data_IF_630346815046
#
_entry.id   IF_630346815046
#
_cell.length_a   1.000
_cell.length_b   1.000
_cell.length_c   1.000
_cell.angle_alpha   90.00
_cell.angle_beta   90.00
_cell.angle_gamma   90.00
#
_symmetry.space_group_name_H-M   'P 1'
#
loop_
_entity.id
_entity.type
_entity.pdbx_description
1 polymer ?
#
# COMPACT_ATOMS: atom_id res chain seq x y z
N UNK A 1 76.93 -30.52 -52.40
CA UNK A 1 75.47 -29.19 -52.51
C UNK A 1 74.93 -29.03 -50.86
N UNK A 2 75.80 -28.25 -50.49
CA UNK A 2 76.09 -27.33 -50.05
C UNK A 2 74.42 -26.26 -49.42
N UNK A 3 74.66 -25.48 -48.58
CA UNK A 3 75.63 -24.71 -48.31
C UNK A 3 75.18 -23.92 -46.82
N UNK A 4 76.30 -23.30 -46.29
CA UNK A 4 76.13 -22.31 -44.96
C UNK A 4 75.38 -21.86 -44.32
N UNK A 5 75.38 -21.53 -43.17
CA UNK A 5 76.46 -21.06 -41.79
C UNK A 5 75.92 -20.12 -41.06
N UNK A 6 76.02 -19.81 -39.95
CA UNK A 6 76.36 -18.86 -38.62
C UNK A 6 74.47 -18.07 -38.11
N UNK A 7 74.51 -17.98 -37.19
CA UNK A 7 75.60 -18.00 -35.97
C UNK A 7 74.80 -18.31 -34.40
N UNK A 8 76.19 -18.18 -33.64
CA UNK A 8 75.97 -17.78 -31.76
C UNK A 8 74.65 -17.52 -31.27
N UNK A 9 74.59 -17.84 -29.82
CA UNK A 9 75.10 -17.36 -28.99
C UNK A 9 74.66 -17.92 -27.72
N UNK A 10 75.59 -18.69 -26.70
CA UNK A 10 74.86 -19.35 -25.74
C UNK A 10 74.54 -17.89 -24.61
N UNK A 11 73.64 -17.65 -24.20
CA UNK A 11 73.67 -16.36 -23.24
C UNK A 11 72.62 -17.09 -21.51
N UNK A 12 73.08 -17.81 -20.71
CA UNK A 12 72.77 -17.33 -19.62
C UNK A 12 71.55 -17.29 -19.68
N UNK A 13 70.33 -17.84 -19.25
CA UNK A 13 69.15 -17.33 -18.28
C UNK A 13 68.31 -18.61 -17.50
N UNK A 14 69.04 -19.60 -16.46
CA UNK A 14 68.56 -20.59 -15.93
C UNK A 14 68.32 -19.37 -14.63
N UNK A 15 67.45 -19.66 -13.35
CA UNK A 15 67.18 -18.96 -12.61
C UNK A 15 66.44 -17.82 -12.57
N UNK A 16 65.57 -17.93 -12.20
CA UNK A 16 64.50 -17.20 -11.49
C UNK A 16 63.31 -16.81 -12.54
N UNK A 17 61.90 -16.79 -11.24
CA UNK A 17 60.36 -16.54 -11.87
C UNK A 17 59.83 -17.84 -12.23
N UNK A 18 59.14 -18.73 -11.78
CA UNK A 18 57.84 -18.34 -11.30
C UNK A 18 58.11 -19.52 -9.93
N UNK A 19 58.21 -19.48 -8.76
CA UNK A 19 57.59 -19.62 -7.33
C UNK A 19 57.12 -18.75 -6.76
N UNK A 20 55.70 -18.38 -7.33
CA UNK A 20 55.22 -17.41 -6.51
C UNK A 20 53.77 -17.44 -7.25
N UNK A 21 52.86 -18.31 -7.31
CA UNK A 21 51.58 -18.20 -7.25
C UNK A 21 50.99 -18.61 -5.99
N UNK A 22 51.07 -17.86 -5.10
CA UNK A 22 49.93 -17.65 -3.70
C UNK A 22 49.38 -16.28 -3.75
N UNK A 23 48.18 -16.33 -3.28
CA UNK A 23 47.51 -14.82 -3.24
C UNK A 23 46.82 -15.13 -4.23
N UNK A 24 45.40 -15.91 -4.30
CA UNK A 24 43.78 -15.44 -4.70
C UNK A 24 43.53 -14.82 -3.40
N UNK A 25 43.11 -13.45 -3.94
CA UNK A 25 42.51 -12.47 -2.50
C UNK A 25 41.47 -12.61 -3.42
N UNK A 26 40.44 -13.23 -2.44
CA UNK A 26 38.63 -13.49 -2.51
C UNK A 26 38.68 -12.62 -1.76
N UNK A 27 38.08 -11.37 -2.27
CA UNK A 27 37.43 -10.33 -2.22
C UNK A 27 35.31 -10.86 -2.30
N UNK A 28 35.59 -11.33 -1.44
CA UNK A 28 34.40 -11.32 -0.91
C UNK A 28 33.02 -10.51 -0.50
N UNK A 29 32.71 -9.65 -1.76
CA UNK A 29 31.86 -8.72 -1.35
C UNK A 29 30.72 -8.89 -0.80
N UNK A 30 30.62 -8.34 0.41
CA UNK A 30 29.36 -7.89 1.82
C UNK A 30 28.61 -6.87 0.97
N UNK A 31 27.82 -7.90 0.33
CA UNK A 31 26.08 -7.12 -0.08
C UNK A 31 25.18 -6.85 1.06
N UNK A 32 25.49 -6.03 1.88
CA UNK A 32 24.47 -5.72 2.81
C UNK A 32 23.06 -6.19 2.28
N UNK A 33 22.78 -7.18 2.80
CA UNK A 33 21.31 -7.73 3.04
C UNK A 33 20.35 -6.41 3.48
N UNK A 34 19.72 -5.55 2.60
CA UNK A 34 18.89 -4.79 3.14
C UNK A 34 17.54 -5.78 4.00
N UNK A 35 17.62 -4.77 4.80
CA UNK A 35 16.05 -5.90 5.84
C UNK A 35 15.02 -5.99 4.57
N UNK A 36 15.05 -7.34 4.56
CA UNK A 36 13.49 -7.78 3.72
C UNK A 36 12.02 -6.84 4.72
N UNK A 37 11.40 -5.75 4.15
CA UNK A 37 10.27 -5.18 5.06
C UNK A 37 9.20 -6.09 5.08
N UNK A 38 8.69 -6.45 6.37
CA UNK A 38 7.42 -6.81 6.22
C UNK A 38 6.22 -5.72 5.59
N UNK A 39 5.82 -6.59 4.91
CA UNK A 39 4.31 -5.38 4.65
C UNK A 39 3.70 -5.63 6.23
N UNK A 40 2.25 -5.05 6.60
CA UNK A 40 1.49 -5.43 7.04
C UNK A 40 -0.43 -5.49 6.53
N UNK A 41 -0.95 -6.09 7.08
CA UNK A 41 -2.03 -6.16 6.14
C UNK A 41 -3.14 -6.13 7.24
N UNK A 42 -4.13 -5.15 7.04
CA UNK A 42 -5.46 -4.80 7.83
C UNK A 42 -6.19 -5.51 7.22
N UNK A 43 -7.28 -6.07 8.00
CA UNK A 43 -8.39 -6.85 7.58
C UNK A 43 -9.74 -5.99 7.89
N UNK A 44 -10.61 -5.78 7.45
CA UNK A 44 -11.80 -4.90 7.76
C UNK A 44 -12.91 -6.28 7.75
N UNK A 45 -12.59 -7.20 8.88
CA UNK A 45 -13.66 -8.54 8.98
C UNK A 45 -14.34 -7.98 10.46
N UNK A 46 -15.25 -8.12 10.88
CA UNK A 46 -16.00 -7.98 11.97
C UNK A 46 -16.92 -6.88 12.29
N UNK A 47 -17.68 -6.96 13.15
CA UNK A 47 -18.51 -5.72 14.11
C UNK A 47 -19.95 -6.44 13.50
N UNK A 48 -20.65 -5.83 13.90
CA UNK A 48 -22.24 -6.14 13.49
C UNK A 48 -22.41 -4.49 12.84
N UNK A 49 -24.16 -4.63 12.47
CA UNK A 49 -24.68 -3.45 12.05
C UNK A 49 -25.84 -3.15 12.88
N UNK A 50 -25.99 -4.13 14.32
CA UNK A 50 -27.33 -3.57 14.63
C UNK A 50 -27.44 -2.32 15.67
N UNK A 51 -26.75 -1.55 15.00
CA UNK A 51 -26.94 0.12 15.77
C UNK A 51 -26.37 0.90 14.75
N UNK A 52 -26.97 1.27 13.55
CA UNK A 52 -26.81 1.79 12.46
C UNK A 52 -26.30 3.43 12.80
N UNK A 53 -25.37 4.25 12.35
CA UNK A 53 -25.58 5.48 12.20
C UNK A 53 -24.61 6.27 11.65
N UNK A 54 -25.12 7.43 11.49
CA UNK A 54 -24.20 8.13 10.19
C UNK A 54 -22.81 8.68 10.99
N UNK A 55 -22.14 8.68 10.54
CA UNK A 55 -20.63 8.85 10.77
C UNK A 55 -20.03 8.12 12.13
N UNK A 56 -20.63 6.41 12.13
CA UNK A 56 -19.82 5.88 12.58
C UNK A 56 -18.46 5.73 12.26
N UNK A 57 -17.67 4.90 13.13
CA UNK A 57 -16.37 4.48 12.22
C UNK A 57 -15.70 3.16 13.17
N UNK A 58 -14.89 2.53 12.10
CA UNK A 58 -14.85 0.86 12.84
C UNK A 58 -13.37 0.73 13.18
N UNK A 59 -12.53 0.29 13.58
CA UNK A 59 -11.09 0.46 13.76
C UNK A 59 -10.68 -1.14 13.76
N UNK A 60 -9.30 -1.32 13.02
CA UNK A 60 -8.67 -2.27 13.06
C UNK A 60 -7.50 -2.75 13.39
N UNK A 61 -7.00 -3.50 14.06
CA UNK A 61 -5.43 -3.40 14.30
C UNK A 61 -4.84 -4.43 14.33
N UNK A 62 -3.29 -4.34 13.28
CA UNK A 62 -2.39 -5.89 13.21
C UNK A 62 -0.78 -4.80 13.03
N UNK A 63 -0.15 -5.82 13.32
CA UNK A 63 1.55 -5.00 13.38
C UNK A 63 1.58 -3.88 14.76
N UNK A 64 1.04 -3.87 15.63
CA UNK A 64 0.81 -2.68 16.43
C UNK A 64 0.10 -1.61 15.94
N UNK A 65 -0.22 -1.40 14.78
CA UNK A 65 -0.55 -0.31 14.50
C UNK A 65 -2.69 -0.35 14.02
N UNK A 66 -3.08 0.54 14.51
CA UNK A 66 -4.46 0.70 14.41
C UNK A 66 -5.05 1.60 13.14
N UNK A 67 -6.08 1.22 12.50
CA UNK A 67 -6.61 1.62 11.14
C UNK A 67 -7.84 1.93 11.53
N UNK A 68 -8.73 3.34 11.76
CA UNK A 68 -9.96 3.49 11.98
C UNK A 68 -10.44 4.06 10.99
N UNK A 69 -11.51 3.51 10.34
CA UNK A 69 -12.12 3.57 9.27
C UNK A 69 -13.52 4.49 9.36
N UNK A 70 -13.66 5.36 8.42
CA UNK A 70 -15.30 6.34 8.27
C UNK A 70 -15.77 6.04 6.93
N UNK A 71 -17.17 6.09 7.03
CA UNK A 71 -17.66 6.72 5.27
C UNK A 71 -18.12 7.97 5.05
N UNK A 72 -17.35 8.45 3.89
CA UNK A 72 -18.26 9.28 3.18
C UNK A 72 -18.50 9.67 2.18
N UNK A 73 -19.74 10.47 1.64
CA UNK A 73 -20.11 10.69 0.27
C UNK A 73 -20.75 12.02 -0.27
N UNK A 74 -20.11 12.65 -1.35
CA UNK A 74 -20.94 13.91 -1.99
C UNK A 74 -22.38 14.00 -2.03
N UNK A 75 -23.31 13.61 -1.04
CA UNK A 75 -24.83 13.90 -0.47
C UNK A 75 -25.35 15.20 0.45
N UNK A 76 -23.73 16.03 0.35
CA UNK A 76 -24.23 17.28 1.50
C UNK A 76 -24.74 18.22 0.43
N UNK A 77 -25.64 19.37 0.99
CA UNK A 77 -26.11 20.35 0.64
C UNK A 77 -27.27 20.39 -1.26
N UNK A 78 -27.96 21.11 -1.29
CA UNK A 78 -29.26 20.97 -2.23
C UNK A 78 -28.93 20.04 -3.03
N UNK A 79 -27.46 20.10 -3.56
CA UNK A 79 -27.21 20.03 -4.75
C UNK A 79 -26.52 18.47 -4.88
N UNK A 80 -25.91 17.88 -3.82
CA UNK A 80 -25.54 16.33 -3.53
C UNK A 80 -23.93 16.75 -4.15
N UNK A 81 -23.22 17.83 -3.65
CA UNK A 81 -21.94 18.28 -3.99
C UNK A 81 -20.92 18.47 -2.91
N UNK A 82 -21.54 18.30 -1.65
CA UNK A 82 -20.64 18.32 -0.81
C UNK A 82 -20.37 16.97 0.52
N UNK A 83 -19.39 17.07 0.53
CA UNK A 83 -18.45 15.74 0.83
C UNK A 83 -19.66 15.46 2.25
N UNK A 84 -19.90 15.00 3.20
CA UNK A 84 -20.56 14.44 4.49
C UNK A 84 -20.37 13.25 4.67
N UNK A 85 -20.54 12.60 5.68
CA UNK A 85 -20.89 11.58 6.39
C UNK A 85 -21.46 10.44 6.19
N UNK A 86 -21.03 9.13 6.02
CA UNK A 86 -22.31 8.36 5.28
C UNK A 86 -22.06 7.32 6.62
N UNK A 87 -22.97 5.89 6.62
CA UNK A 87 -22.86 4.99 7.25
C UNK A 87 -21.68 3.74 6.85
N UNK A 88 -20.87 3.66 7.86
CA UNK A 88 -19.87 2.34 7.28
C UNK A 88 -20.42 1.16 7.80
N UNK A 89 -21.26 0.18 7.04
CA UNK A 89 -21.12 -1.18 7.35
C UNK A 89 -20.66 -2.10 7.20
N UNK A 90 -20.91 -3.04 7.70
CA UNK A 90 -19.65 -4.51 7.90
C UNK A 90 -20.74 -5.31 6.95
N UNK A 91 -19.64 -6.55 6.45
CA UNK A 91 -20.30 -7.43 5.64
C UNK A 91 -19.29 -8.82 5.69
N UNK A 92 -19.18 -9.40 6.98
CA UNK A 92 -18.39 -10.49 6.93
C UNK A 92 -16.89 -10.61 6.12
N UNK A 93 -17.02 -11.21 5.14
CA UNK A 93 -15.69 -12.48 4.65
C UNK A 93 -15.78 -10.94 3.07
N UNK A 94 -16.84 -9.69 2.92
CA UNK A 94 -16.86 -8.90 1.92
C UNK A 94 -16.00 -7.63 1.81
N UNK A 95 -15.94 -7.73 3.59
CA UNK A 95 -15.97 -6.19 4.00
C UNK A 95 -16.92 -4.93 4.21
N UNK A 96 -16.10 -3.98 4.08
CA UNK A 96 -16.37 -2.36 4.07
C UNK A 96 -17.46 -1.73 3.28
N UNK A 97 -18.68 -1.63 3.40
CA UNK A 97 -19.71 -1.07 2.31
C UNK A 97 -19.56 0.52 2.57
N UNK A 98 -20.40 1.41 1.83
CA UNK A 98 -20.97 2.87 2.24
C UNK A 98 -22.24 2.54 2.23
N UNK A 99 -22.81 3.22 3.08
CA UNK A 99 -24.22 3.72 2.65
C UNK A 99 -24.15 5.61 3.10
N UNK A 100 -24.75 5.63 1.89
CA UNK A 100 -24.74 7.24 2.09
C UNK A 100 -26.00 8.00 2.11
N UNK A 101 -26.34 9.17 2.70
CA UNK A 101 -27.17 10.00 3.00
C UNK A 101 -28.66 10.27 1.91
N UNK A 102 -28.25 9.84 0.94
CA UNK A 102 -29.22 10.09 -0.39
C UNK A 102 -30.23 8.84 -0.63
N UNK A 103 -30.33 8.33 0.08
CA UNK A 103 -31.07 7.27 0.08
C UNK A 103 -32.84 7.70 0.97
N UNK A 104 -32.80 8.53 1.44
CA UNK A 104 -33.82 8.77 2.18
C UNK A 104 -34.23 10.66 1.76
N UNK A 105 -34.01 11.06 0.53
CA UNK A 105 -34.26 11.59 0.04
C UNK A 105 -35.68 12.14 -0.98
N UNK A 106 -36.36 12.77 -1.72
CA UNK A 106 -37.37 12.66 -2.31
C UNK A 106 -37.28 13.88 -3.39
N UNK A 107 -37.13 12.92 -4.74
CA UNK A 107 -36.62 13.43 -5.84
C UNK A 107 -36.44 12.54 -7.35
N UNK A 108 -35.95 12.92 -8.34
CA UNK A 108 -35.74 12.39 -9.41
C UNK A 108 -34.23 11.76 -9.47
N UNK A 109 -33.57 12.00 -8.36
CA UNK A 109 -31.88 12.22 -8.34
C UNK A 109 -31.71 11.60 -7.02
N UNK A 110 -32.16 10.62 -6.88
CA UNK A 110 -32.72 9.65 -6.21
C UNK A 110 -31.48 8.65 -5.98
N UNK A 111 -30.56 8.02 -4.93
CA UNK A 111 -29.85 6.93 -4.38
C UNK A 111 -31.34 6.06 -3.61
N UNK A 112 -32.49 5.02 -4.27
CA UNK A 112 -33.55 5.02 -3.55
C UNK A 112 -33.08 3.31 -2.71
N UNK A 113 -31.93 2.83 -3.02
CA UNK A 113 -31.79 1.56 -3.04
C UNK A 113 -30.62 1.45 -1.54
N UNK A 114 -29.90 2.71 -1.94
CA UNK A 114 -28.53 3.12 -0.34
C UNK A 114 -29.41 3.73 0.77
N UNK A 115 -30.72 2.60 1.67
CA UNK A 115 -31.24 2.56 2.59
C UNK A 115 -30.69 2.50 3.51
N UNK A 116 -30.33 2.38 4.84
CA UNK A 116 -30.01 1.99 6.19
C UNK A 116 -31.33 0.53 6.51
N UNK A 117 -30.65 -0.70 6.65
CA UNK A 117 -31.68 -1.59 7.06
C UNK A 117 -32.49 -2.35 5.79
N UNK A 118 -32.21 -1.59 4.38
CA UNK A 118 -32.15 -2.30 3.13
C UNK A 118 -31.67 -3.22 2.98
N UNK A 119 -31.84 -4.18 1.74
CA UNK A 119 -31.02 -5.26 1.50
C UNK A 119 -30.33 -4.79 0.27
N UNK A 120 -30.73 -4.16 -0.51
CA UNK A 120 -30.06 -3.73 -1.75
C UNK A 120 -29.13 -3.22 -2.16
N UNK A 121 -28.47 -1.81 -1.56
CA UNK A 121 -27.26 -1.11 -2.00
C UNK A 121 -26.74 -0.74 -0.64
N UNK A 122 -25.30 -1.14 -1.19
CA UNK A 122 -24.17 -1.53 0.26
C UNK A 122 -22.67 -1.18 0.18
N UNK A 123 -22.07 -0.73 -1.35
CA UNK A 123 -21.17 -1.20 -1.80
C UNK A 123 -20.50 0.65 -1.18
N UNK A 124 -19.46 0.46 -1.76
CA UNK A 124 -18.92 2.09 -1.94
C UNK A 124 -18.99 1.83 -3.44
N UNK A 125 -19.70 2.86 -3.63
CA UNK A 125 -19.57 3.11 -5.60
C UNK A 125 -19.49 4.28 -5.85
N UNK A 126 -19.23 4.39 -7.28
CA UNK A 126 -20.02 5.80 -8.10
C UNK A 126 -20.91 6.03 -9.06
N UNK A 127 -22.38 5.34 -8.67
CA UNK A 127 -23.46 5.23 -9.20
C UNK A 127 -24.02 6.41 -8.90
N UNK A 128 -23.96 7.40 -9.69
CA UNK A 128 -25.20 9.00 -9.20
C UNK A 128 -24.09 9.90 -7.97
N UNK A 129 -23.73 8.96 -7.50
CA UNK A 129 -22.80 9.76 -5.87
C UNK A 129 -21.83 8.83 -6.25
N UNK A 130 -20.42 9.76 -5.35
CA UNK A 130 -19.02 8.99 -5.17
C UNK A 130 -18.78 8.80 -3.69
N UNK A 131 -18.92 7.59 -3.42
CA UNK A 131 -18.71 7.05 -1.78
C UNK A 131 -17.35 6.73 -1.71
N UNK A 132 -16.76 7.08 -0.36
CA UNK A 132 -15.33 7.41 0.20
C UNK A 132 -15.20 6.55 1.53
N UNK A 133 -14.01 5.82 1.64
CA UNK A 133 -13.63 5.53 2.93
C UNK A 133 -12.38 5.78 3.47
N UNK A 134 -12.42 6.81 4.48
CA UNK A 134 -10.92 7.42 4.99
C UNK A 134 -10.37 6.34 6.07
N UNK A 135 -8.99 6.23 5.79
CA UNK A 135 -8.78 4.97 6.86
C UNK A 135 -7.60 6.05 7.56
N UNK A 136 -7.60 6.06 8.73
CA UNK A 136 -6.87 6.80 9.40
C UNK A 136 -6.35 6.02 10.85
N UNK A 137 -5.15 5.62 10.47
CA UNK A 137 -3.82 5.35 10.57
C UNK A 137 -3.37 6.12 12.16
N UNK A 138 -3.03 4.97 13.28
CA UNK A 138 -2.44 5.24 14.59
C UNK A 138 -0.76 5.86 14.24
N UNK A 139 0.08 5.47 13.07
CA UNK A 139 0.74 5.51 12.81
C UNK A 139 0.89 6.00 10.76
N UNK A 140 1.93 6.81 10.50
CA UNK A 140 2.04 6.96 9.30
C UNK A 140 2.24 5.42 8.41
N UNK A 141 1.61 5.30 7.26
CA UNK A 141 2.00 4.18 6.48
C UNK A 141 1.81 4.34 4.77
N UNK A 142 3.05 3.71 4.57
CA UNK A 142 2.90 3.66 2.83
C UNK A 142 2.23 2.60 2.40
N UNK A 143 0.77 2.81 2.14
CA UNK A 143 -0.55 2.08 1.35
C UNK A 143 0.47 1.66 0.18
N UNK A 144 0.81 0.11 0.06
CA UNK A 144 0.98 -0.81 -1.08
C UNK A 144 0.62 -1.27 -1.91
N UNK A 145 -1.19 -1.35 -1.39
CA UNK A 145 -2.02 -2.16 -2.00
C UNK A 145 -3.64 -2.28 -1.14
N UNK A 146 -4.21 -2.94 -1.55
CA UNK A 146 -5.98 -2.68 -1.41
C UNK A 146 -6.53 -4.32 -1.79
N UNK A 147 -7.73 -4.83 -0.89
CA UNK A 147 -8.62 -5.71 -1.58
C UNK A 147 -9.89 -5.45 -1.47
N UNK A 148 -10.50 -6.01 -2.25
CA UNK A 148 -12.00 -5.56 -2.09
C UNK A 148 -12.10 -7.31 -1.81
N UNK A 149 -13.34 -7.67 -1.08
CA UNK A 149 -14.06 -9.06 -0.67
C UNK A 149 -15.09 -9.39 -1.64
N UNK A 150 -15.84 -8.24 -2.07
CA UNK A 150 -17.00 -8.21 -3.28
C UNK A 150 -16.74 -7.27 -4.16
N UNK A 151 -17.27 -7.46 -5.17
CA UNK A 151 -17.55 -6.57 -6.38
C UNK A 151 -18.89 -7.31 -7.03
N UNK A 152 -19.49 -5.95 -7.81
CA UNK A 152 -20.67 -6.34 -9.01
C UNK A 152 -20.53 -5.25 -10.20
N UNK A 153 -20.61 -5.43 -11.45
CA UNK A 153 -20.30 -4.00 -12.02
C UNK A 153 -18.79 -3.90 -13.05
N UNK A 154 -18.32 -3.26 -12.45
CA UNK A 154 -16.68 -2.93 -12.17
C UNK A 154 -16.11 -2.39 -11.24
N UNK A 155 -14.96 -2.09 -10.66
CA UNK A 155 -14.50 -1.99 -9.56
C UNK A 155 -13.28 -1.16 -9.76
N UNK A 156 -13.22 -0.57 -10.15
CA UNK A 156 -12.41 0.40 -10.55
C UNK A 156 -11.95 1.30 -9.14
N UNK A 157 -11.27 1.76 -8.33
CA UNK A 157 -10.88 2.47 -7.04
C UNK A 157 -10.10 3.79 -7.30
N UNK A 158 -10.27 5.01 -7.03
CA UNK A 158 -9.41 5.75 -6.28
C UNK A 158 -8.77 5.92 -4.91
N UNK A 159 -7.52 6.29 -4.84
CA UNK A 159 -6.49 6.13 -3.90
C UNK A 159 -6.17 7.53 -3.65
N UNK A 160 -6.16 8.67 -2.14
CA UNK A 160 -5.76 9.36 -2.13
C UNK A 160 -5.22 9.17 -0.68
N UNK A 161 -3.55 10.28 -0.57
CA UNK A 161 -2.85 10.21 1.13
C UNK A 161 -3.38 11.99 0.98
N UNK A 162 -3.21 12.04 2.23
CA UNK A 162 -3.23 13.58 2.82
C UNK A 162 -1.65 13.80 3.17
N UNK A 163 -1.23 14.47 2.16
CA UNK A 163 0.17 14.76 2.70
C UNK A 163 0.21 16.66 3.27
N UNK A 164 -1.06 16.99 3.91
CA UNK A 164 -0.93 18.63 4.75
C UNK A 164 -0.79 17.91 5.91
N UNK A 165 -0.89 19.36 6.91
CA UNK A 165 -0.29 18.87 8.53
C UNK A 165 -1.77 18.73 9.27
N UNK A 166 -1.82 18.07 10.07
CA UNK A 166 -2.94 17.77 10.94
C UNK A 166 -4.09 16.95 10.68
N UNK A 167 -5.20 16.67 11.30
CA UNK A 167 -5.97 16.12 10.77
C UNK A 167 -6.80 16.32 9.28
N UNK A 168 -6.77 16.12 8.34
CA UNK A 168 -7.44 15.99 7.05
C UNK A 168 -9.57 16.27 7.68
N UNK A 169 -9.86 17.44 6.84
CA UNK A 169 -11.41 17.61 7.20
C UNK A 169 -11.62 17.54 5.65
N UNK A 170 -12.82 16.63 5.69
CA UNK A 170 -13.83 16.40 4.49
C UNK A 170 -14.89 17.05 4.40
N UNK A 171 -15.48 16.97 5.65
CA UNK A 171 -17.22 17.66 5.47
C UNK A 171 -17.25 19.06 5.09
N UNK A 172 -18.04 19.22 4.15
CA UNK A 172 -18.64 20.73 3.39
C UNK A 172 -17.51 21.26 2.27
N UNK A 173 -16.29 20.33 1.60
CA UNK A 173 -15.68 20.44 0.97
C UNK A 173 -16.33 19.42 -0.37
N UNK A 174 -15.61 20.01 -1.36
CA UNK A 174 -15.86 18.60 -2.82
C UNK A 174 -14.90 17.63 -3.05
N UNK A 175 -15.21 17.01 -3.68
CA UNK A 175 -13.90 15.99 -4.35
C UNK A 175 -13.01 16.43 -5.01
N UNK A 176 -13.27 17.53 -5.94
CA UNK A 176 -12.52 18.46 -6.60
C UNK A 176 -11.85 19.54 -5.87
N UNK A 177 -12.28 19.85 -4.81
CA UNK A 177 -11.59 20.68 -3.81
C UNK A 177 -9.90 19.90 -3.25
N UNK A 178 -10.34 18.39 -2.58
CA UNK A 178 -9.54 18.05 -2.00
C UNK A 178 -8.18 17.82 -2.16
N UNK A 179 -7.20 17.91 -3.97
CA UNK A 179 -5.97 18.17 -4.68
C UNK A 179 -5.40 19.74 -3.79
N UNK A 180 -6.69 20.82 -3.99
CA UNK A 180 -6.27 21.32 -3.23
C UNK A 180 -5.91 21.84 -1.73
N UNK A 181 -6.17 20.98 -1.11
CA UNK A 181 -6.47 21.08 0.55
C UNK A 181 -5.60 19.93 1.34
N UNK A 182 -4.60 19.87 0.73
CA UNK A 182 -3.60 18.79 1.02
C UNK A 182 -3.47 17.47 1.11
N UNK A 183 -4.13 17.08 0.32
CA UNK A 183 -4.39 15.69 -0.41
C UNK A 183 -3.82 15.50 -1.38
N UNK A 184 -3.25 14.15 -2.25
CA UNK A 184 -2.52 13.65 -3.16
C UNK A 184 -3.51 12.78 -3.94
N UNK A 185 -3.96 12.88 -5.12
CA UNK A 185 -4.31 11.68 -5.80
C UNK A 185 -2.28 10.52 -5.90
N UNK A 186 -2.85 9.57 -5.53
CA UNK A 186 -1.53 8.53 -5.80
C UNK A 186 -1.82 7.07 -6.41
N UNK A 187 -3.33 6.27 -7.18
CA UNK A 187 -3.60 6.28 -8.10
C UNK A 187 -5.14 5.91 -8.28
N UNK A 188 -5.24 5.52 -9.64
CA UNK A 188 -6.58 4.89 -9.57
C UNK A 188 -6.09 3.60 -10.17
N UNK A 189 -6.93 2.55 -9.36
CA UNK A 189 -6.99 0.92 -9.45
C UNK A 189 -7.44 -0.03 -10.39
N UNK A 190 -7.62 -0.02 -11.09
CA UNK A 190 -8.59 -0.45 -12.28
C UNK A 190 -8.72 -1.48 -12.03
N UNK A 191 -10.31 -2.27 -12.51
CA UNK A 191 -10.53 -3.67 -12.60
C UNK A 191 -10.08 -4.73 -11.28
N UNK A 192 -9.88 -4.11 -10.35
CA UNK A 192 -9.34 -4.79 -9.25
C UNK A 192 -9.79 -6.02 -8.74
N UNK A 193 -11.15 -6.36 -9.06
CA UNK A 193 -11.79 -7.79 -8.57
C UNK A 193 -11.70 -7.40 -6.89
N UNK A 194 -11.11 -9.15 -6.86
CA UNK A 194 -11.33 -9.30 -5.37
C UNK A 194 -9.68 -9.52 -5.30
N UNK A 195 -9.18 -9.40 -5.92
CA UNK A 195 -8.02 -9.67 -6.32
C UNK A 195 -6.84 -8.21 -5.34
N UNK A 196 -5.76 -8.70 -4.91
CA UNK A 196 -4.94 -7.51 -4.98
C UNK A 196 -4.55 -6.40 -5.64
N UNK A 197 -4.70 -4.94 -5.68
CA UNK A 197 -4.48 -4.44 -6.28
C UNK A 197 -3.12 -3.49 -5.90
N UNK A 198 -2.07 -2.92 -6.74
CA UNK A 198 -1.75 -2.54 -6.06
C UNK A 198 -1.55 -1.08 -5.67
N UNK A 199 -0.73 -0.21 -5.19
CA UNK A 199 -1.26 1.34 -5.31
C UNK A 199 0.37 1.65 -5.95
N UNK A 200 1.75 1.04 -6.04
CA UNK A 200 2.64 1.41 -6.82
C UNK A 200 3.57 2.83 -5.98
N UNK A 201 2.72 3.37 -4.80
CA UNK A 201 3.63 4.80 -4.23
C UNK A 201 4.66 4.58 -3.23
N UNK A 202 5.35 5.41 -3.70
CA UNK A 202 6.30 5.46 -2.05
C UNK A 202 5.85 6.63 -1.00
N UNK A 203 4.63 7.45 -1.17
CA UNK A 203 4.45 7.68 -0.44
C UNK A 203 3.43 7.45 0.74
N UNK A 204 3.74 8.20 2.22
CA UNK A 204 3.00 8.00 3.38
C UNK A 204 2.19 8.51 3.81
N UNK A 205 1.26 7.92 4.49
CA UNK A 205 0.42 9.19 5.39
C UNK A 205 -0.31 8.02 6.91
N UNK A 206 -0.73 8.88 7.74
CA UNK A 206 -1.61 8.19 8.33
C UNK A 206 -3.51 8.80 7.90
N UNK A 207 -3.36 9.43 7.00
CA UNK A 207 -4.75 9.22 6.59
C UNK A 207 -5.03 9.15 4.68
N UNK A 208 -5.53 8.21 4.29
CA UNK A 208 -6.17 7.52 2.83
C UNK A 208 -7.34 7.71 2.62
N UNK A 209 -7.61 8.16 2.00
CA UNK A 209 -8.96 8.34 1.19
C UNK A 209 -9.07 7.24 -0.23
N UNK A 210 -9.97 6.02 0.27
CA UNK A 210 -10.17 5.48 -0.75
C UNK A 210 -11.41 4.93 -0.98
N UNK A 211 -11.60 5.34 -2.82
CA UNK A 211 -12.88 5.75 -3.23
C UNK A 211 -12.93 4.93 -3.89
N UNK A 212 -14.50 4.45 -4.41
CA UNK A 212 -15.26 4.31 -6.07
C UNK A 212 -14.02 4.81 -6.86
N UNK A 213 -14.19 4.64 -8.42
CA UNK A 213 -13.18 5.29 -9.13
C UNK A 213 -14.14 7.03 -9.12
N UNK A 214 -13.42 8.06 -8.94
CA UNK A 214 -14.09 9.71 -8.50
C UNK A 214 -13.28 10.23 -10.26
N UNK A 215 -13.92 10.48 -11.06
CA UNK A 215 -13.05 11.64 -12.24
C UNK A 215 -12.53 12.86 -11.47
N UNK A 216 -13.16 13.10 -10.21
CA UNK A 216 -12.30 14.65 -9.97
C UNK A 216 -10.74 13.85 -9.72
N UNK A 217 -9.82 13.05 -10.04
CA UNK A 217 -9.18 12.78 -8.99
C UNK A 217 -8.02 12.39 -10.55
N UNK A 218 -8.69 12.00 -11.44
CA UNK A 218 -8.38 11.73 -12.77
C UNK A 218 -9.02 12.94 -14.25
N UNK A 219 -8.40 14.05 -13.75
CA UNK A 219 -8.79 15.17 -14.98
C UNK A 219 -9.74 15.05 -15.27
N UNK A 220 -11.28 15.08 -14.84
CA UNK A 220 -12.55 14.27 -15.14
C UNK A 220 -13.11 13.74 -16.09
N UNK A 221 -12.17 12.42 -16.18
CA UNK A 221 -12.48 11.29 -17.41
C UNK A 221 -13.49 10.51 -16.58
N UNK A 222 -15.07 10.78 -17.58
CA UNK A 222 -16.36 9.87 -16.60
C UNK A 222 -15.79 8.55 -17.33
N UNK A 223 -15.47 8.24 -17.96
CA UNK A 223 -15.17 7.03 -18.69
C UNK A 223 -15.26 5.40 -18.13
N UNK A 224 -14.91 6.00 -16.85
CA UNK A 224 -14.69 4.46 -15.55
C UNK A 224 -15.73 5.13 -14.64
N UNK A 225 -16.73 5.98 -14.51
CA UNK A 225 -17.76 6.33 -13.39
C UNK A 225 -18.68 5.48 -13.78
N UNK A 226 -19.88 5.11 -12.55
CA UNK A 226 -20.94 4.92 -12.44
C UNK A 226 -21.78 3.52 -12.47
N UNK A 227 -20.33 2.56 -12.54
CA UNK A 227 -20.89 1.13 -12.73
C UNK A 227 -20.02 0.26 -11.45
N UNK A 228 -18.90 1.01 -10.84
CA UNK A 228 -18.34 0.00 -9.57
C UNK A 228 -18.76 0.17 -8.60
N UNK A 229 -18.92 -1.10 -8.13
CA UNK A 229 -19.34 -1.46 -6.54
C UNK A 229 -18.48 -2.15 -6.04
N UNK A 230 -18.00 -1.37 -4.57
CA UNK A 230 -16.95 -2.52 -4.20
C UNK A 230 -17.66 -2.42 -2.91
N UNK A 231 -16.41 -3.88 -2.36
CA UNK A 231 -16.32 -3.91 -0.45
C UNK A 231 -15.22 -3.98 0.02
N UNK A 232 -14.92 -3.20 -0.04
CA UNK A 232 -13.32 -2.88 0.52
C UNK A 232 -12.76 -3.61 1.63
N UNK A 233 -12.12 -5.05 1.50
CA UNK A 233 -11.75 -6.27 2.55
C UNK A 233 -10.41 -6.09 3.44
N UNK A 234 -9.70 -5.68 2.27
CA UNK A 234 -8.05 -5.31 3.13
C UNK A 234 -7.11 -4.08 2.82
N UNK A 235 -6.34 -3.55 3.68
CA UNK A 235 -5.47 -2.61 3.40
C UNK A 235 -4.15 -3.73 3.56
N UNK A 236 -3.05 -3.04 2.90
CA UNK A 236 -1.24 -3.80 3.18
C UNK A 236 -0.94 -2.83 2.89
N UNK A 237 0.05 -2.37 3.50
CA UNK A 237 1.42 -1.61 3.78
C UNK A 237 2.37 -1.65 4.47
N UNK A 238 3.25 -0.87 4.48
CA UNK A 238 4.47 -0.92 5.29
C UNK A 238 4.22 0.66 6.09
N UNK A 239 4.85 0.24 7.73
CA UNK A 239 4.56 0.93 8.43
C UNK A 239 6.09 1.62 8.99
N UNK A 240 5.86 3.35 9.15
CA UNK A 240 6.87 3.97 8.97
C UNK A 240 7.24 4.35 10.56
N UNK A 241 8.46 4.48 10.51
CA UNK A 241 8.86 4.69 11.85
C UNK A 241 9.45 6.00 12.57
N UNK A 242 9.00 6.86 11.59
CA UNK A 242 9.65 8.38 11.97
C UNK A 242 8.48 9.24 12.22
N UNK A 243 7.90 9.78 13.24
CA UNK A 243 7.09 10.98 13.61
C UNK A 243 7.29 12.09 12.94
N UNK A 244 6.33 12.71 12.08
CA UNK A 244 6.35 14.32 11.65
C UNK A 244 6.26 13.67 10.13
N UNK A 245 4.72 13.36 9.61
CA UNK A 245 4.03 13.86 8.45
C UNK A 245 4.72 13.12 7.27
N UNK A 246 3.94 13.61 5.82
CA UNK A 246 4.34 12.95 4.45
C UNK A 246 5.42 13.42 4.08
N UNK A 247 6.82 13.76 4.87
CA UNK A 247 7.91 14.02 4.11
C UNK A 247 8.77 13.82 5.26
N UNK A 248 10.00 12.86 4.93
CA UNK A 248 11.30 12.38 5.74
C UNK A 248 10.94 11.37 6.90
N UNK A 249 10.25 10.32 6.58
CA UNK A 249 10.33 9.68 7.52
C UNK A 249 10.88 8.17 6.95
N UNK A 250 11.47 6.92 7.58
CA UNK A 250 11.79 5.98 7.13
C UNK A 250 10.65 5.15 6.83
N UNK A 251 10.23 4.23 5.98
CA UNK A 251 9.23 3.07 6.29
C UNK A 251 9.88 1.83 6.98
N UNK A 252 9.25 0.87 7.20
CA UNK A 252 10.35 -0.08 7.64
C UNK A 252 10.79 -0.11 9.02
N UNK A 253 10.37 -1.12 10.05
CA UNK A 253 10.51 -1.49 11.12
C UNK A 253 9.28 -2.16 12.08
N UNK A 254 9.89 -2.86 13.25
CA UNK A 254 8.12 -3.68 14.04
C UNK A 254 7.95 -2.14 15.01
N UNK A 255 6.72 -1.64 14.82
CA UNK A 255 6.05 -0.76 16.00
C UNK A 255 6.45 -1.05 17.28
N UNK A 256 7.07 -0.24 17.77
CA UNK A 256 7.30 -0.82 19.63
C UNK A 256 7.17 -2.36 19.97
N UNK A 257 8.56 -3.11 19.72
CA UNK A 257 9.27 -4.00 20.69
C UNK A 257 10.14 -4.82 19.62
N UNK A 258 11.41 -3.93 19.96
CA UNK A 258 12.76 -4.84 19.60
C UNK A 258 12.93 -5.10 18.16
N UNK A 259 14.44 -4.84 17.68
CA UNK A 259 14.95 -4.78 16.57
C UNK A 259 14.15 -5.89 15.40
N UNK A 260 13.93 -5.49 14.26
CA UNK A 260 13.57 -7.27 13.05
C UNK A 260 14.49 -7.42 13.24
N UNK A 261 14.67 -8.68 13.32
CA UNK A 261 15.75 -9.87 13.22
C UNK A 261 15.22 -11.18 12.25
N UNK A 262 14.50 -10.83 11.17
CA UNK A 262 13.45 -11.80 10.20
C UNK A 262 14.69 -12.44 9.38
N UNK A 263 15.97 -11.81 9.12
CA UNK A 263 16.67 -12.57 7.82
C UNK A 263 18.35 -12.59 7.91
N UNK A 264 18.92 -11.58 8.71
CA UNK A 264 20.45 -11.29 8.63
C UNK A 264 21.13 -11.95 9.95
N UNK A 265 20.51 -12.90 10.55
CA UNK A 265 20.77 -13.58 11.46
C UNK A 265 20.71 -15.75 11.11
N UNK A 266 19.68 -15.71 9.96
CA UNK A 266 19.67 -16.97 9.55
C UNK A 266 20.83 -16.66 8.55
N UNK A 267 21.10 -15.97 7.97
CA UNK A 267 22.22 -15.49 6.82
C UNK A 267 23.53 -15.89 7.40
N UNK A 268 23.87 -15.16 8.80
CA UNK A 268 24.98 -14.89 9.54
C UNK A 268 25.15 -16.32 10.05
N UNK A 269 24.11 -17.14 10.56
CA UNK A 269 24.52 -18.38 10.90
C UNK A 269 24.63 -19.72 9.98
N UNK A 270 24.24 -19.34 8.42
CA UNK A 270 24.51 -20.05 7.76
C UNK A 270 26.03 -19.81 6.43
N UNK A 271 26.05 -18.54 7.03
CA UNK A 271 28.11 -18.07 6.49
C UNK A 271 28.86 -18.62 7.48
N UNK A 272 28.67 -18.98 8.56
CA UNK A 272 29.17 -19.02 10.01
C UNK A 272 29.45 -20.63 9.94
N UNK A 273 28.73 -21.65 9.08
CA UNK A 273 28.28 -22.63 8.98
C UNK A 273 29.28 -23.13 8.08
N UNK A 274 28.68 -22.83 6.90
CA UNK A 274 29.92 -22.57 5.80
C UNK A 274 31.84 -22.41 6.15
N UNK A 275 31.98 -21.29 6.90
CA UNK A 275 33.36 -21.18 7.08
C UNK A 275 33.74 -22.25 7.78
N UNK A 276 33.18 -22.96 8.53
CA UNK A 276 33.30 -24.17 9.40
C UNK A 276 33.60 -25.13 8.58
N UNK A 277 32.59 -25.87 7.55
CA UNK A 277 32.59 -26.71 6.67
C UNK A 277 33.85 -26.93 5.25
N UNK A 278 34.03 -25.19 5.06
CA UNK A 278 35.76 -24.80 4.99
C UNK A 278 36.86 -25.25 5.08
N UNK A 279 36.57 -25.07 6.33
CA UNK A 279 37.61 -25.20 7.45
C UNK A 279 37.85 -27.10 7.72
N UNK A 280 36.81 -27.60 7.91
CA UNK A 280 37.17 -29.50 7.66
C UNK A 280 37.55 -29.54 6.46
N UNK A 281 37.25 -29.29 5.42
CA UNK A 281 38.14 -29.71 3.74
C UNK A 281 39.41 -29.29 3.61
N UNK A 282 40.17 -28.53 4.29
CA UNK A 282 41.36 -28.18 4.80
C UNK A 282 42.14 -29.39 5.51
N UNK A 283 42.07 -30.01 6.10
CA UNK A 283 43.09 -31.03 7.07
C UNK A 283 42.43 -32.36 5.79
#
# INVERSE_FOLDING_TARGET
MDCFMYLDNEFSREKHMNKTFKHMLVAAGLMAALPAMAATTWTFSGGDNNNPAWGNSRSYSNGGVTVTATAWANTGGSGNTLIENAYLPTYGSSGLGVINRDGYSSGSDQDTNDVIGNSTEHSMDNDQRYDSILLSFSEAVNLTGLRNGWTTGDSDMSVLAYIGSGTPTLAGGSYASLVSNGWASISDLMNTGTSWASTGTSVYSSHWLVGAFNPAFNGGSTGYAGNDYVKLYQAQGTICTASGGASGGVCGGTPGTGVPEPGSLALAGLGLLGVIGLRRRRK
#
